data_IF_602271047314
#
_entry.id   IF_602271047314
#
_cell.length_a   1.000
_cell.length_b   1.000
_cell.length_c   1.000
_cell.angle_alpha   90.00
_cell.angle_beta   90.00
_cell.angle_gamma   90.00
#
_symmetry.space_group_name_H-M   'P 1'
#
loop_
_entity.id
_entity.type
_entity.pdbx_description
1 polymer ?
#
# COMPACT_ATOMS: atom_id res chain seq x y z
N UNK A 1 -7.10 -16.23 19.78
CA UNK A 1 -8.04 -16.53 19.07
C UNK A 1 -9.24 -17.47 19.03
N UNK A 2 -10.24 -16.77 19.74
CA UNK A 2 -11.54 -17.42 20.30
C UNK A 2 -12.76 -17.39 19.35
N UNK A 3 -13.24 -18.15 18.28
CA UNK A 3 -15.02 -18.24 18.00
C UNK A 3 -15.65 -19.42 18.57
N UNK A 4 -16.71 -18.15 18.93
CA UNK A 4 -17.96 -18.68 20.25
C UNK A 4 -19.29 -18.75 18.94
N UNK A 5 -19.64 -20.26 18.83
CA UNK A 5 -21.21 -19.98 18.20
C UNK A 5 -22.20 -20.22 19.18
N UNK A 6 -23.11 -19.10 19.30
CA UNK A 6 -24.15 -19.56 19.95
C UNK A 6 -25.69 -19.76 19.09
N UNK A 7 -26.91 -19.86 19.78
CA UNK A 7 -27.92 -20.45 18.79
C UNK A 7 -28.77 -19.93 19.85
N UNK A 8 -29.71 -19.08 19.55
CA UNK A 8 -31.03 -19.05 20.00
C UNK A 8 -32.02 -20.00 20.02
N UNK A 9 -32.35 -20.74 21.09
CA UNK A 9 -32.37 -22.06 20.86
C UNK A 9 -31.66 -23.11 21.61
N UNK A 10 -31.48 -24.99 21.41
CA UNK A 10 -32.55 -25.10 20.92
C UNK A 10 -34.16 -25.31 21.63
N UNK A 11 -34.77 -25.02 21.19
CA UNK A 11 -36.24 -24.80 21.76
C UNK A 11 -36.95 -26.01 21.22
N UNK A 12 -37.59 -26.59 22.95
CA UNK A 12 -38.42 -27.64 22.65
C UNK A 12 -37.62 -28.62 22.64
N UNK A 13 -36.58 -29.14 23.64
CA UNK A 13 -35.63 -30.21 22.96
C UNK A 13 -36.15 -31.55 23.00
N UNK A 14 -35.19 -32.72 21.94
CA UNK A 14 -35.90 -33.44 22.15
C UNK A 14 -36.18 -34.98 23.46
N UNK A 15 -37.12 -35.14 23.54
CA UNK A 15 -38.02 -35.55 24.87
C UNK A 15 -39.22 -34.79 25.42
N UNK A 16 -39.25 -33.64 25.20
CA UNK A 16 -39.92 -32.64 25.65
C UNK A 16 -41.82 -33.36 25.16
N UNK A 17 -42.30 -33.44 26.16
CA UNK A 17 -43.27 -34.17 26.26
C UNK A 17 -44.68 -33.85 25.67
N UNK A 18 -45.13 -32.54 26.21
CA UNK A 18 -45.99 -31.36 25.68
C UNK A 18 -45.33 -30.26 25.03
N UNK A 19 -45.68 -29.39 23.74
CA UNK A 19 -45.69 -28.40 23.09
C UNK A 19 -47.00 -27.26 23.74
N UNK A 20 -46.81 -26.32 24.19
CA UNK A 20 -47.56 -25.79 23.55
C UNK A 20 -48.12 -24.57 23.19
N UNK A 21 -49.21 -24.34 22.78
CA UNK A 21 -49.40 -23.24 21.38
C UNK A 21 -49.11 -21.56 21.87
N UNK A 22 -49.02 -21.50 23.31
CA UNK A 22 -48.11 -19.89 24.06
C UNK A 22 -46.74 -20.38 24.11
N UNK A 23 -46.50 -21.82 24.13
CA UNK A 23 -44.51 -21.38 23.81
C UNK A 23 -43.66 -21.50 22.38
N UNK A 24 -45.04 -21.85 21.50
CA UNK A 24 -44.14 -21.55 20.11
C UNK A 24 -44.79 -20.09 19.65
N UNK A 25 -45.90 -19.50 20.51
CA UNK A 25 -45.84 -17.72 19.94
C UNK A 25 -45.33 -17.50 20.69
N UNK A 26 -44.88 -17.79 22.10
CA UNK A 26 -43.84 -16.76 22.85
C UNK A 26 -42.15 -16.84 22.34
N UNK A 27 -42.26 -18.00 21.67
CA UNK A 27 -40.49 -18.27 20.97
C UNK A 27 -40.68 -17.85 19.42
N UNK A 28 -42.01 -18.14 18.68
CA UNK A 28 -41.06 -17.62 17.14
C UNK A 28 -41.86 -16.43 17.28
N UNK A 29 -42.81 -15.28 18.00
CA UNK A 29 -42.99 -14.25 17.90
C UNK A 29 -42.61 -13.39 17.97
N UNK A 30 -40.83 -13.38 17.72
CA UNK A 30 -40.02 -12.38 18.72
C UNK A 30 -39.16 -11.67 17.34
N UNK A 31 -39.23 -10.45 17.59
CA UNK A 31 -38.68 -9.11 16.61
C UNK A 31 -37.18 -10.01 16.79
N UNK A 32 -36.49 -9.92 15.71
CA UNK A 32 -34.95 -9.76 15.67
C UNK A 32 -34.25 -8.62 16.16
N UNK A 33 -33.74 -8.68 17.58
CA UNK A 33 -33.26 -7.21 18.24
C UNK A 33 -32.85 -6.33 16.95
N UNK A 34 -33.16 -4.76 17.41
CA UNK A 34 -33.75 -3.97 16.04
C UNK A 34 -32.41 -2.86 16.50
N UNK A 35 -31.81 -2.88 17.78
CA UNK A 35 -30.49 -2.99 18.11
C UNK A 35 -29.78 -3.72 18.67
N UNK A 36 -28.56 -3.66 18.53
CA UNK A 36 -27.80 -5.04 19.08
C UNK A 36 -27.93 -4.71 20.11
N UNK A 37 -28.63 -5.15 21.19
CA UNK A 37 -28.44 -5.51 22.79
C UNK A 37 -27.55 -6.73 22.97
N UNK A 38 -27.46 -6.23 24.25
CA UNK A 38 -26.27 -7.35 24.43
C UNK A 38 -26.18 -8.97 24.34
N UNK A 39 -24.78 -9.41 23.91
CA UNK A 39 -24.55 -11.07 23.73
C UNK A 39 -25.73 -11.89 23.31
N UNK A 40 -26.99 -12.17 23.04
CA UNK A 40 -27.98 -13.16 23.13
C UNK A 40 -28.96 -12.42 23.78
N UNK A 41 -28.99 -11.62 23.79
CA UNK A 41 -30.61 -10.80 23.95
C UNK A 41 -31.69 -11.29 23.00
N UNK A 42 -32.66 -11.85 24.03
CA UNK A 42 -33.78 -12.09 23.47
C UNK A 42 -34.85 -10.79 23.35
N UNK A 43 -35.13 -11.03 21.35
CA UNK A 43 -36.03 -10.35 20.59
C UNK A 43 -37.36 -9.56 21.16
N UNK A 44 -37.76 -8.62 21.51
CA UNK A 44 -38.77 -8.16 21.45
C UNK A 44 -40.43 -9.01 21.17
N UNK A 45 -41.32 -9.43 22.46
CA UNK A 45 -42.15 -10.61 22.20
C UNK A 45 -42.77 -9.15 21.12
N UNK A 46 -43.53 -9.72 20.30
CA UNK A 46 -44.45 -9.07 19.30
C UNK A 46 -46.26 -9.84 19.73
N UNK A 47 -46.75 -8.64 20.21
CA UNK A 47 -48.46 -8.89 20.97
C UNK A 47 -49.08 -9.35 19.96
N UNK A 48 -50.31 -10.15 20.19
CA UNK A 48 -51.23 -10.20 19.10
C UNK A 48 -51.52 -12.19 18.87
N UNK A 49 -52.18 -12.58 17.99
CA UNK A 49 -52.34 -13.94 17.66
C UNK A 49 -51.51 -14.59 17.13
N UNK A 50 -51.18 -16.11 17.15
CA UNK A 50 -50.40 -16.45 16.16
C UNK A 50 -51.22 -17.82 15.21
N UNK A 51 -50.91 -17.64 14.05
CA UNK A 51 -51.70 -19.00 13.37
C UNK A 51 -50.68 -20.16 13.33
N UNK A 52 -51.34 -20.86 12.68
CA UNK A 52 -50.44 -21.91 12.41
C UNK A 52 -49.42 -21.65 10.93
N UNK A 53 -50.09 -21.33 9.83
CA UNK A 53 -49.77 -20.83 9.01
C UNK A 53 -48.26 -19.74 9.09
N UNK A 54 -48.72 -19.27 10.63
CA UNK A 54 -47.34 -18.52 11.25
C UNK A 54 -46.53 -19.47 11.33
N UNK A 55 -46.40 -20.42 11.48
CA UNK A 55 -45.08 -20.93 11.64
C UNK A 55 -44.98 -21.69 10.94
N UNK A 56 -45.20 -21.95 9.62
CA UNK A 56 -44.34 -22.16 8.32
C UNK A 56 -42.75 -21.83 8.56
N UNK A 57 -42.24 -22.80 8.27
CA UNK A 57 -40.48 -22.48 7.76
C UNK A 57 -40.35 -21.30 6.66
N UNK A 58 -39.96 -20.45 6.86
CA UNK A 58 -39.89 -19.17 5.77
C UNK A 58 -38.70 -19.61 4.85
N UNK A 59 -38.82 -20.05 3.74
CA UNK A 59 -38.20 -19.95 2.20
C UNK A 59 -37.74 -18.53 1.45
N UNK A 60 -38.39 -17.60 1.42
CA UNK A 60 -38.40 -16.31 1.05
C UNK A 60 -37.16 -15.34 1.96
N UNK A 61 -36.23 -15.20 1.58
CA UNK A 61 -35.50 -14.48 1.76
C UNK A 61 -35.20 -13.01 1.52
N UNK A 62 -36.19 -12.42 1.43
CA UNK A 62 -36.70 -11.15 1.49
C UNK A 62 -37.39 -10.84 2.45
N UNK A 63 -38.27 -12.07 3.37
CA UNK A 63 -38.70 -11.75 4.68
C UNK A 63 -37.37 -11.49 5.84
N UNK A 64 -36.78 -10.33 6.24
CA UNK A 64 -35.49 -9.82 7.14
C UNK A 64 -35.64 -10.29 8.33
N UNK A 65 -37.15 -10.84 8.87
CA UNK A 65 -37.38 -11.52 10.34
C UNK A 65 -38.28 -11.98 10.33
N UNK A 66 -38.26 -13.72 9.94
CA UNK A 66 -39.12 -15.04 9.84
C UNK A 66 -39.71 -15.24 10.93
N UNK A 67 -41.04 -15.46 11.46
CA UNK A 67 -41.31 -15.95 12.76
C UNK A 67 -40.21 -17.58 12.63
N UNK A 68 -40.77 -18.35 12.13
CA UNK A 68 -39.48 -19.98 11.93
C UNK A 68 -38.77 -19.61 10.46
N UNK A 69 -37.68 -19.63 10.89
CA UNK A 69 -36.67 -19.30 9.93
C UNK A 69 -36.44 -20.57 8.74
N UNK A 70 -35.66 -20.50 7.79
CA UNK A 70 -34.83 -21.81 7.52
C UNK A 70 -34.01 -21.56 7.62
N UNK A 71 -32.95 -22.17 8.36
CA UNK A 71 -32.06 -23.27 8.50
C UNK A 71 -31.69 -24.83 8.75
N UNK A 72 -30.88 -24.91 8.65
CA UNK A 72 -30.25 -26.58 9.00
C UNK A 72 -31.41 -27.12 9.80
N UNK A 73 -31.37 -26.49 11.40
CA UNK A 73 -31.57 -27.42 12.25
C UNK A 73 -33.24 -26.86 12.14
N UNK A 74 -34.06 -25.98 11.38
CA UNK A 74 -35.66 -26.16 10.95
C UNK A 74 -35.72 -26.91 10.01
N UNK A 75 -35.26 -28.04 9.23
CA UNK A 75 -35.33 -28.31 7.76
C UNK A 75 -36.64 -29.68 7.62
N UNK A 76 -36.66 -30.18 9.16
CA UNK A 76 -38.30 -30.70 9.13
C UNK A 76 -39.50 -30.17 9.15
N UNK A 77 -39.48 -28.95 10.08
CA UNK A 77 -40.74 -27.78 9.55
C UNK A 77 -40.84 -27.77 8.23
N UNK A 78 -42.41 -28.25 8.12
CA UNK A 78 -43.29 -27.38 6.56
C UNK A 78 -42.90 -26.02 6.38
N UNK A 79 -42.68 -26.09 4.93
CA UNK A 79 -42.38 -24.50 4.38
C UNK A 79 -43.62 -24.48 3.19
N UNK A 80 -44.51 -25.03 2.99
CA UNK A 80 -45.81 -25.02 2.50
C UNK A 80 -46.84 -26.06 2.10
N UNK A 81 -46.37 -26.39 3.40
CA UNK A 81 -47.69 -27.87 3.98
C UNK A 81 -47.84 -27.76 5.28
N UNK A 82 -49.05 -28.33 5.92
CA UNK A 82 -49.40 -28.91 7.32
C UNK A 82 -47.85 -29.07 7.85
N UNK A 83 -47.55 -28.40 8.90
CA UNK A 83 -46.93 -28.94 10.00
C UNK A 83 -46.92 -29.64 10.92
N UNK A 84 -46.35 -30.42 11.79
CA UNK A 84 -46.63 -31.42 13.21
C UNK A 84 -45.83 -30.66 14.32
N UNK A 85 -46.56 -30.34 15.56
CA UNK A 85 -46.04 -29.84 16.53
C UNK A 85 -45.19 -30.22 16.80
N UNK A 86 -44.46 -31.60 16.57
CA UNK A 86 -42.88 -32.82 16.70
C UNK A 86 -41.87 -32.00 16.17
N UNK A 87 -42.35 -31.28 14.54
CA UNK A 87 -41.24 -30.75 13.92
C UNK A 87 -40.70 -29.73 14.61
N UNK A 88 -41.14 -29.01 15.41
CA UNK A 88 -40.80 -27.85 16.14
C UNK A 88 -39.25 -28.47 17.20
N UNK A 89 -39.49 -28.96 17.25
CA UNK A 89 -38.19 -29.73 18.25
C UNK A 89 -37.12 -29.32 17.91
N UNK A 90 -35.76 -29.21 18.90
CA UNK A 90 -34.91 -28.63 18.39
C UNK A 90 -34.27 -27.58 17.16
N UNK A 91 -35.55 -26.66 17.15
CA UNK A 91 -35.30 -25.72 16.67
C UNK A 91 -34.54 -24.54 16.87
N UNK A 92 -34.25 -23.71 16.25
CA UNK A 92 -33.46 -22.39 16.24
C UNK A 92 -34.44 -21.30 15.90
N UNK A 93 -33.82 -20.24 15.98
CA UNK A 93 -34.42 -18.67 16.15
C UNK A 93 -33.40 -17.83 15.52
N UNK A 94 -32.04 -17.89 15.92
CA UNK A 94 -31.20 -16.94 15.62
C UNK A 94 -29.21 -17.77 15.77
N UNK A 95 -28.92 -17.24 14.68
CA UNK A 95 -27.59 -17.87 14.91
C UNK A 95 -26.56 -16.60 14.97
N UNK A 96 -25.72 -16.63 16.96
CA UNK A 96 -25.00 -16.02 16.72
C UNK A 96 -23.59 -15.93 16.59
N UNK A 97 -22.32 -15.75 16.64
CA UNK A 97 -21.07 -15.66 16.25
C UNK A 97 -20.40 -14.50 17.42
N UNK A 98 -19.79 -15.34 17.88
CA UNK A 98 -18.71 -14.07 19.07
C UNK A 98 -17.33 -14.25 18.45
N UNK A 99 -16.66 -13.37 18.03
CA UNK A 99 -15.07 -13.50 17.45
C UNK A 99 -14.22 -12.30 18.36
N UNK A 100 -13.30 -12.94 18.90
CA UNK A 100 -12.03 -12.62 19.67
C UNK A 100 -11.24 -12.77 19.49
N UNK A 101 -9.95 -11.72 19.93
CA UNK A 101 -8.37 -11.73 19.91
C UNK A 101 -8.28 -11.24 18.35
N UNK A 102 -6.90 -11.76 18.14
CA UNK A 102 -6.56 -11.20 16.38
C UNK A 102 -6.67 -12.58 15.43
N UNK A 103 -7.29 -11.74 14.54
CA UNK A 103 -7.81 -12.99 13.42
C UNK A 103 -6.91 -12.06 12.25
N UNK A 104 -6.03 -12.66 10.74
CA UNK A 104 -5.52 -12.27 9.77
C UNK A 104 -6.29 -12.70 8.70
N UNK A 105 -6.96 -12.15 7.81
CA UNK A 105 -7.56 -12.22 6.65
C UNK A 105 -8.86 -13.35 6.91
N UNK A 106 -9.99 -12.64 8.05
CA UNK A 106 -10.56 -13.04 8.29
C UNK A 106 -12.16 -13.81 7.33
N UNK A 107 -12.11 -14.78 7.13
CA UNK A 107 -13.16 -14.87 5.83
C UNK A 107 -14.32 -15.33 6.79
N UNK A 108 -15.08 -14.30 6.86
CA UNK A 108 -16.81 -14.15 7.03
C UNK A 108 -17.83 -15.46 7.22
N UNK A 109 -17.50 -16.01 5.79
CA UNK A 109 -18.53 -17.09 5.14
C UNK A 109 -18.32 -18.07 5.80
N UNK A 110 -16.58 -18.38 5.02
CA UNK A 110 -16.25 -19.99 5.72
C UNK A 110 -15.66 -20.50 6.94
N UNK A 111 -15.58 -19.01 7.97
CA UNK A 111 -15.34 -19.25 9.33
C UNK A 111 -15.82 -18.20 9.96
N UNK A 112 -16.86 -18.26 10.98
CA UNK A 112 -16.99 -19.79 11.44
C UNK A 112 -17.83 -20.48 10.27
N UNK A 113 -17.77 -21.80 10.41
CA UNK A 113 -18.92 -22.65 10.36
C UNK A 113 -20.46 -22.38 10.22
N UNK A 114 -21.14 -21.82 9.62
CA UNK A 114 -22.57 -21.40 9.47
C UNK A 114 -23.82 -22.70 9.33
N UNK A 115 -22.97 -23.91 9.32
CA UNK A 115 -23.78 -25.20 9.68
C UNK A 115 -24.60 -25.06 8.12
N UNK A 116 -24.02 -24.41 6.82
CA UNK A 116 -24.46 -24.18 5.96
C UNK A 116 -25.95 -23.07 5.93
N UNK A 117 -26.11 -22.42 6.67
CA UNK A 117 -27.01 -21.26 7.46
C UNK A 117 -26.72 -20.08 6.68
N UNK A 118 -25.59 -19.92 5.83
CA UNK A 118 -25.28 -18.46 5.61
C UNK A 118 -26.16 -17.44 4.21
N UNK A 119 -26.85 -18.80 3.56
CA UNK A 119 -27.68 -18.08 2.08
C UNK A 119 -29.41 -18.23 2.93
N UNK A 120 -29.70 -18.90 4.11
CA UNK A 120 -30.95 -19.27 4.40
C UNK A 120 -31.67 -18.03 5.44
N UNK A 121 -32.71 -17.75 5.52
CA UNK A 121 -33.65 -17.11 5.96
C UNK A 121 -33.33 -16.16 7.89
N UNK A 122 -32.79 -17.45 8.72
CA UNK A 122 -32.06 -17.19 9.65
C UNK A 122 -31.51 -15.93 9.77
N UNK A 123 -31.65 -15.36 10.71
CA UNK A 123 -30.83 -13.69 11.26
C UNK A 123 -29.71 -14.64 11.68
N UNK A 124 -29.04 -13.83 11.50
CA UNK A 124 -27.23 -13.96 11.54
C UNK A 124 -26.71 -12.56 12.01
N UNK A 125 -26.01 -12.92 12.84
CA UNK A 125 -25.28 -11.70 13.43
C UNK A 125 -23.82 -12.52 14.18
N UNK A 126 -22.47 -11.88 13.93
CA UNK A 126 -21.30 -12.15 14.18
C UNK A 126 -20.67 -10.86 14.78
N UNK A 127 -20.18 -10.37 16.11
CA UNK A 127 -19.73 -10.04 16.92
C UNK A 127 -18.25 -9.31 16.96
N UNK A 128 -18.01 -8.74 16.63
CA UNK A 128 -16.32 -8.65 16.42
C UNK A 128 -15.98 -7.45 17.43
N UNK A 129 -15.08 -8.20 18.59
CA UNK A 129 -14.74 -8.10 19.66
C UNK A 129 -13.38 -7.84 19.80
N UNK A 130 -12.73 -8.71 18.86
CA UNK A 130 -11.46 -8.84 18.85
C UNK A 130 -10.85 -7.73 17.41
N UNK A 131 -9.60 -8.39 17.05
CA UNK A 131 -9.54 -7.27 15.90
C UNK A 131 -8.95 -8.22 14.73
N UNK A 132 -9.56 -7.86 13.56
CA UNK A 132 -9.42 -8.83 12.17
C UNK A 132 -8.38 -7.44 11.54
N UNK A 133 -7.07 -8.50 10.81
CA UNK A 133 -5.97 -7.37 10.26
C UNK A 133 -5.86 -8.33 8.98
N UNK A 134 -5.01 -7.64 8.53
CA UNK A 134 -4.37 -8.03 7.57
C UNK A 134 -2.76 -7.39 7.18
N UNK A 135 -1.71 -8.16 6.82
CA UNK A 135 -0.46 -7.70 6.47
C UNK A 135 -0.27 -7.51 5.03
N UNK A 136 -1.09 -8.09 4.29
CA UNK A 136 -0.84 -7.91 2.86
C UNK A 136 -1.72 -6.41 2.49
N UNK A 137 -1.08 -5.45 2.04
CA UNK A 137 -1.36 -4.69 1.35
C UNK A 137 -2.53 -4.52 -0.13
N UNK A 138 -2.94 -5.58 -0.60
CA UNK A 138 -3.51 -6.35 -1.58
C UNK A 138 -4.58 -7.02 -1.09
N UNK A 139 -4.90 -7.45 0.30
CA UNK A 139 -5.72 -8.57 0.89
C UNK A 139 -6.69 -7.66 1.52
N UNK A 140 -7.76 -8.28 1.60
CA UNK A 140 -8.83 -7.70 2.95
C UNK A 140 -8.81 -8.43 4.31
N UNK A 141 -8.64 -7.26 5.55
CA UNK A 141 -8.33 -8.05 7.01
C UNK A 141 -9.99 -8.59 7.15
N UNK A 142 -10.88 -8.51 6.64
CA UNK A 142 -11.99 -9.45 6.49
C UNK A 142 -12.70 -9.43 5.10
N UNK A 143 -13.43 -10.43 5.34
CA UNK A 143 -14.21 -10.86 3.88
C UNK A 143 -16.04 -11.60 4.22
N UNK A 144 -16.60 -11.37 3.23
CA UNK A 144 -18.04 -11.80 3.11
C UNK A 144 -18.18 -11.67 1.25
N UNK A 145 -17.85 -12.75 0.39
CA UNK A 145 -18.00 -13.19 -0.05
C UNK A 145 -18.88 -14.18 -1.19
N UNK A 146 -19.76 -14.51 -0.24
CA UNK A 146 -20.74 -15.23 -1.42
C UNK A 146 -22.11 -14.74 -1.01
N UNK A 147 -23.38 -15.00 -1.37
CA UNK A 147 -24.77 -14.65 -1.06
C UNK A 147 -25.25 -14.85 0.32
N UNK A 148 -25.38 -14.06 1.05
CA UNK A 148 -25.99 -14.13 2.54
C UNK A 148 -26.79 -13.27 2.78
N UNK A 149 -28.20 -13.87 3.43
CA UNK A 149 -28.99 -13.56 3.61
C UNK A 149 -29.23 -13.11 5.05
N UNK A 150 -29.98 -11.96 5.71
CA UNK A 150 -30.36 -11.75 7.05
C UNK A 150 -28.82 -11.72 7.92
N UNK A 151 -27.96 -11.07 7.56
CA UNK A 151 -26.58 -10.80 8.08
C UNK A 151 -26.34 -9.77 8.38
N UNK A 152 -26.05 -9.58 10.00
CA UNK A 152 -25.06 -8.39 10.69
C UNK A 152 -23.60 -8.57 11.13
N UNK A 153 -22.83 -8.00 10.63
CA UNK A 153 -21.49 -7.76 10.91
C UNK A 153 -21.38 -6.65 12.08
N UNK A 154 -21.50 -6.81 13.09
CA UNK A 154 -21.25 -5.77 14.31
C UNK A 154 -19.78 -5.66 15.13
N UNK A 155 -19.36 -4.35 14.60
CA UNK A 155 -17.99 -4.13 15.38
C UNK A 155 -18.18 -3.58 16.95
N UNK A 156 -18.11 -4.49 17.67
CA UNK A 156 -18.05 -4.07 19.39
C UNK A 156 -16.84 -2.90 19.17
N UNK A 157 -17.33 -2.22 20.66
CA UNK A 157 -16.24 -0.94 21.12
C UNK A 157 -15.01 -1.21 21.18
N UNK A 158 -14.82 -2.66 21.49
CA UNK A 158 -13.08 -3.04 21.26
C UNK A 158 -12.74 -3.71 20.28
N UNK A 159 -13.27 -4.26 19.39
CA UNK A 159 -13.30 -4.32 17.98
C UNK A 159 -12.54 -3.70 16.84
N UNK A 160 -11.83 -4.29 15.73
CA UNK A 160 -11.18 -3.77 15.34
C UNK A 160 -11.68 -4.66 13.49
N UNK A 161 -11.18 -4.02 12.39
CA UNK A 161 -11.03 -4.27 11.13
C UNK A 161 -10.22 -3.63 10.51
N UNK A 162 -9.20 -4.07 10.19
CA UNK A 162 -7.48 -3.19 10.35
C UNK A 162 -6.97 -3.51 8.75
N UNK A 163 -6.95 -2.56 7.80
CA UNK A 163 -6.25 -2.90 6.78
C UNK A 163 -4.30 -2.97 6.61
N UNK A 164 -4.17 -3.40 5.72
CA UNK A 164 -2.24 -3.22 5.68
C UNK A 164 -2.35 -1.97 4.75
N UNK A 165 -0.83 -1.45 5.46
CA UNK A 165 -0.27 0.01 4.75
C UNK A 165 0.14 -0.71 3.62
N UNK A 166 0.42 0.45 2.71
CA UNK A 166 1.08 0.33 1.14
C UNK A 166 2.41 0.22 1.33
N UNK A 167 3.62 0.11 0.60
CA UNK A 167 4.66 -0.14 0.26
C UNK A 167 5.21 1.77 0.17
N UNK A 168 6.50 1.88 0.80
CA UNK A 168 6.65 2.75 0.63
C UNK A 168 7.68 2.71 -0.77
N UNK A 169 7.38 3.78 -2.18
CA UNK A 169 7.89 3.72 -3.36
C UNK A 169 8.77 3.89 -3.76
N UNK A 170 9.08 3.00 -5.17
CA UNK A 170 10.74 2.83 -5.96
C UNK A 170 10.34 2.29 -6.86
N UNK A 171 9.58 3.46 -8.02
CA UNK A 171 9.20 4.63 -7.93
C UNK A 171 8.21 5.04 -7.04
N UNK A 172 6.76 4.21 -7.56
CA UNK A 172 5.53 5.05 -6.85
C UNK A 172 5.33 3.53 -5.90
N UNK A 173 4.39 4.38 -4.71
CA UNK A 173 4.14 3.92 -3.45
C UNK A 173 2.89 3.02 -3.63
N UNK A 174 2.82 1.90 -3.32
CA UNK A 174 2.09 0.55 -2.98
C UNK A 174 0.46 0.83 -2.64
N UNK A 175 -0.57 0.42 -2.98
CA UNK A 175 -1.97 1.00 -2.59
C UNK A 175 -1.96 -0.01 -1.11
N UNK A 176 -3.35 0.88 -0.22
CA UNK A 176 -3.49 0.65 0.68
C UNK A 176 -4.56 -0.91 0.27
N UNK A 177 -4.14 -1.69 1.31
CA UNK A 177 -5.55 -2.99 1.78
C UNK A 177 -6.83 -2.01 1.92
N UNK A 178 -7.96 -2.69 1.65
CA UNK A 178 -9.32 -2.55 2.10
C UNK A 178 -9.10 -3.30 3.34
N UNK A 179 -10.07 -2.94 4.45
CA UNK A 179 -10.69 -3.74 5.71
C UNK A 179 -11.67 -4.61 5.57
N UNK A 180 -12.61 -4.13 4.90
CA UNK A 180 -13.97 -5.14 5.00
C UNK A 180 -14.86 -5.19 3.49
N UNK A 181 -14.73 -6.82 3.04
CA UNK A 181 -15.23 -6.65 1.54
C UNK A 181 -16.75 -7.49 1.85
N UNK A 182 -17.21 -6.86 1.17
CA UNK A 182 -19.05 -7.24 1.14
C UNK A 182 -19.20 -7.67 -0.32
N UNK A 183 -19.16 -8.72 -1.11
CA UNK A 183 -19.66 -8.74 -2.37
C UNK A 183 -20.61 -9.72 -2.38
N UNK A 184 -22.12 -9.25 -1.51
CA UNK A 184 -23.29 -9.74 -1.36
C UNK A 184 -24.15 -10.02 -2.63
N UNK A 185 -23.79 -10.90 -3.40
CA UNK A 185 -24.31 -11.24 -4.95
C UNK A 185 -26.00 -10.98 -4.87
N UNK A 186 -26.85 -10.37 -3.63
CA UNK A 186 -28.00 -11.00 -3.82
C UNK A 186 -29.01 -9.72 -3.18
N UNK A 187 -28.27 -8.78 -3.00
CA UNK A 187 -29.26 -7.80 -2.14
C UNK A 187 -29.88 -8.27 -0.58
N UNK A 188 -29.66 -9.14 -0.48
CA UNK A 188 -30.25 -9.71 1.09
C UNK A 188 -29.58 -9.65 2.29
N UNK A 189 -30.27 -7.87 2.94
CA UNK A 189 -30.06 -7.28 4.25
C UNK A 189 -28.94 -7.37 4.89
N UNK A 190 -27.89 -7.44 4.35
CA UNK A 190 -26.51 -7.28 4.88
C UNK A 190 -26.32 -6.01 5.59
N UNK A 191 -26.21 -5.93 7.17
CA UNK A 191 -25.62 -4.62 7.67
C UNK A 191 -24.94 -4.93 8.17
N UNK A 192 -23.76 -3.73 8.34
CA UNK A 192 -22.62 -3.41 9.18
C UNK A 192 -23.14 -2.28 9.96
N UNK A 193 -22.66 -2.81 11.29
CA UNK A 193 -23.13 -1.86 12.60
C UNK A 193 -21.69 -2.13 13.14
N UNK A 194 -21.41 -0.31 13.58
CA UNK A 194 -20.18 0.03 13.82
C UNK A 194 -20.65 0.52 15.35
N UNK A 195 -20.18 0.13 16.65
CA UNK A 195 -20.07 0.46 17.84
C UNK A 195 -19.56 1.77 18.33
N UNK A 196 -19.71 2.56 19.23
CA UNK A 196 -18.47 3.55 19.47
C UNK A 196 -17.20 3.05 20.32
N UNK A 197 -16.33 3.00 19.31
CA UNK A 197 -15.22 2.78 19.56
C UNK A 197 -14.78 1.30 18.88
N UNK A 198 -16.02 0.97 18.00
CA UNK A 198 -15.29 0.00 17.09
C UNK A 198 -14.88 0.68 15.69
N UNK A 199 -14.15 0.25 15.10
CA UNK A 199 -12.85 0.10 13.86
C UNK A 199 -13.28 -0.41 12.82
N UNK A 200 -13.18 0.40 11.68
CA UNK A 200 -12.83 -0.02 10.30
C UNK A 200 -12.13 0.75 9.22
N UNK A 201 -10.92 0.20 9.43
CA UNK A 201 -9.63 1.38 8.22
C UNK A 201 -9.25 0.69 7.16
N UNK A 202 -9.98 1.01 6.45
CA UNK A 202 -8.37 1.02 4.80
C UNK A 202 -7.30 1.46 5.15
N UNK A 203 -6.01 0.95 4.66
CA UNK A 203 -5.16 1.26 4.81
C UNK A 203 -4.61 2.64 4.42
N UNK A 204 -3.25 3.20 4.71
CA UNK A 204 -2.92 3.95 3.79
C UNK A 204 -2.08 3.70 2.35
N UNK A 205 -1.84 4.94 1.72
CA UNK A 205 -1.17 4.61 0.82
C UNK A 205 0.32 4.56 0.63
N UNK A 206 1.22 4.14 0.13
CA UNK A 206 2.43 4.70 0.48
C UNK A 206 2.83 5.72 -0.21
N UNK A 207 4.33 6.65 0.19
CA UNK A 207 4.43 7.44 -0.56
C UNK A 207 5.34 7.27 -1.99
N UNK A 208 5.65 7.93 -2.63
CA UNK A 208 6.16 8.14 -4.24
C UNK A 208 7.87 8.54 -3.46
N UNK A 209 8.99 7.77 -4.80
CA UNK A 209 10.18 8.44 -4.69
C UNK A 209 10.55 9.56 -5.35
N UNK A 210 11.15 10.19 -3.80
CA UNK A 210 12.26 11.68 -4.20
C UNK A 210 12.59 11.53 -6.03
N UNK A 211 13.03 12.82 -6.46
CA UNK A 211 13.83 13.22 -7.68
C UNK A 211 15.21 12.73 -7.52
N UNK A 212 16.07 12.80 -8.23
CA UNK A 212 17.63 12.33 -8.30
C UNK A 212 18.09 13.73 -8.68
N UNK A 213 19.25 14.36 -7.99
CA UNK A 213 19.67 15.52 -7.98
C UNK A 213 19.60 15.61 -9.16
N UNK A 214 20.32 17.01 -9.57
CA UNK A 214 20.62 17.83 -10.80
C UNK A 214 22.53 17.03 -10.58
N UNK A 215 22.47 16.62 -12.29
CA UNK A 215 24.17 16.98 -12.57
C UNK A 215 25.17 17.72 -12.41
N UNK A 216 26.11 18.13 -11.61
CA UNK A 216 26.93 19.15 -11.49
C UNK A 216 27.31 19.71 -12.62
N UNK A 217 27.90 21.27 -12.53
CA UNK A 217 28.64 22.09 -13.80
C UNK A 217 29.97 20.81 -14.01
N UNK A 218 29.91 21.11 -15.10
CA UNK A 218 31.18 20.45 -16.12
C UNK A 218 32.26 21.00 -15.41
N UNK A 219 33.51 20.31 -15.19
CA UNK A 219 35.02 21.14 -15.83
C UNK A 219 35.51 20.50 -16.24
N UNK A 220 37.03 21.41 -16.73
CA UNK A 220 37.56 21.37 -18.18
C UNK A 220 39.09 20.86 -17.71
N UNK A 221 39.83 19.59 -18.12
CA UNK A 221 41.00 19.14 -18.26
C UNK A 221 41.97 19.62 -19.80
N UNK A 222 43.03 19.68 -19.21
CA UNK A 222 44.37 19.85 -20.58
C UNK A 222 45.02 19.03 -20.95
N UNK A 223 45.55 18.84 -21.75
CA UNK A 223 47.01 18.03 -22.19
C UNK A 223 47.73 19.00 -22.94
N UNK A 224 48.92 18.62 -23.27
CA UNK A 224 49.94 19.18 -24.07
C UNK A 224 49.65 18.66 -25.37
N UNK A 225 49.51 19.46 -26.44
CA UNK A 225 49.54 19.01 -27.69
C UNK A 225 51.02 19.38 -28.18
N UNK A 226 51.47 18.64 -28.65
CA UNK A 226 53.00 19.45 -29.40
C UNK A 226 53.51 19.04 -30.92
N UNK A 227 54.73 20.36 -31.55
CA UNK A 227 54.71 20.65 -32.27
C UNK A 227 56.59 20.77 -32.34
N UNK A 228 56.67 20.47 -34.12
CA UNK A 228 58.12 20.94 -33.67
C UNK A 228 58.40 21.88 -35.28
N UNK A 229 59.05 22.79 -34.79
CA UNK A 229 59.38 23.99 -35.88
C UNK A 229 60.99 23.53 -36.48
N UNK A 230 60.86 24.08 -37.63
CA UNK A 230 62.36 23.42 -38.17
C UNK A 230 63.13 25.28 -37.93
N UNK A 231 64.24 24.54 -37.41
CA UNK A 231 65.09 26.19 -37.02
C UNK A 231 66.31 26.37 -38.36
N UNK A 232 67.02 27.08 -38.07
CA UNK A 232 68.39 28.10 -38.86
C UNK A 232 69.42 28.15 -38.33
N UNK A 233 70.27 28.68 -39.33
CA UNK A 233 71.48 29.60 -38.79
C UNK A 233 71.07 30.94 -38.27
N UNK A 234 71.11 30.82 -36.62
CA UNK A 234 70.75 32.36 -35.88
C UNK A 234 69.40 32.58 -35.79
N UNK A 235 68.67 31.07 -36.42
CA UNK A 235 67.19 31.31 -36.07
C UNK A 235 66.76 30.15 -35.51
N UNK A 236 65.92 30.69 -34.59
CA UNK A 236 65.31 29.53 -33.77
C UNK A 236 63.65 29.59 -34.02
N UNK A 237 62.87 28.60 -34.81
CA UNK A 237 61.62 28.70 -35.01
C UNK A 237 60.38 29.14 -34.36
N UNK A 238 60.06 30.03 -34.72
CA UNK A 238 58.47 31.12 -33.83
C UNK A 238 57.54 29.95 -33.62
N UNK A 239 56.81 29.56 -32.22
CA UNK A 239 55.88 28.56 -32.45
C UNK A 239 54.62 28.95 -32.60
N UNK A 240 54.64 30.73 -33.08
CA UNK A 240 53.41 31.16 -33.58
C UNK A 240 52.19 31.72 -32.15
N UNK A 241 50.70 32.11 -32.88
CA UNK A 241 50.16 32.67 -31.88
C UNK A 241 49.55 30.98 -30.76
N UNK A 242 49.36 31.07 -30.00
CA UNK A 242 49.01 29.98 -28.92
C UNK A 242 49.67 28.71 -28.59
N UNK A 243 50.58 28.97 -28.98
CA UNK A 243 51.79 28.22 -28.66
C UNK A 243 52.91 28.19 -28.01
N UNK A 244 53.40 27.55 -26.78
CA UNK A 244 54.73 28.54 -25.69
C UNK A 244 55.71 27.28 -26.57
N UNK A 245 56.94 27.83 -26.36
CA UNK A 245 58.50 27.26 -26.52
C UNK A 245 58.61 26.41 -25.52
N UNK A 246 58.63 24.99 -25.48
CA UNK A 246 59.52 24.56 -23.53
C UNK A 246 60.38 23.95 -24.01
N UNK A 247 61.07 23.69 -25.45
CA UNK A 247 62.66 23.26 -25.96
C UNK A 247 63.09 23.18 -27.14
N UNK A 248 63.75 22.66 -27.26
CA UNK A 248 64.86 22.93 -28.25
C UNK A 248 65.66 24.52 -28.66
N UNK A 249 66.53 25.10 -29.96
CA UNK A 249 66.84 26.25 -30.14
C UNK A 249 68.06 26.51 -29.07
N UNK A 250 68.71 24.93 -28.99
CA UNK A 250 70.02 24.92 -28.44
C UNK A 250 71.03 25.11 -29.45
N UNK A 251 72.20 25.89 -29.26
CA UNK A 251 73.29 25.42 -30.08
C UNK A 251 74.00 24.15 -30.16
N UNK A 252 73.76 23.91 -31.66
CA UNK A 252 74.54 22.54 -32.54
C UNK A 252 75.18 22.83 -33.76
N UNK A 253 76.34 23.03 -33.25
CA UNK A 253 77.33 23.00 -34.66
C UNK A 253 77.64 24.34 -34.95
N UNK A 254 78.26 24.84 -36.33
CA UNK A 254 78.94 25.77 -36.54
C UNK A 254 78.33 25.90 -37.98
N UNK A 255 77.30 26.74 -38.70
CA UNK A 255 76.70 26.70 -40.10
C UNK A 255 77.43 28.25 -40.43
N UNK A 256 77.08 28.55 -41.90
CA UNK A 256 77.78 29.59 -42.55
C UNK A 256 78.91 29.84 -42.39
N UNK A 257 79.68 28.42 -42.16
CA UNK A 257 80.95 28.31 -42.26
C UNK A 257 82.03 28.55 -43.42
N UNK A 258 82.61 30.09 -44.09
CA UNK A 258 83.28 30.28 -45.19
C UNK A 258 85.17 29.60 -45.34
N UNK A 259 85.28 28.83 -45.65
CA UNK A 259 87.05 28.39 -45.50
C UNK A 259 87.40 29.23 -46.96
N UNK A 260 88.40 29.96 -46.10
CA UNK A 260 88.63 30.69 -47.36
C UNK A 260 90.74 30.69 -46.90
N UNK A 261 91.66 30.15 -47.60
CA UNK A 261 93.00 30.45 -47.22
C UNK A 261 93.25 30.13 -45.84
N UNK A 262 92.81 28.65 -45.80
CA UNK A 262 93.20 27.71 -44.79
C UNK A 262 92.69 27.92 -43.43
N UNK A 263 91.74 28.99 -43.40
CA UNK A 263 90.91 29.25 -41.97
C UNK A 263 89.38 29.34 -42.05
N UNK A 264 88.85 27.99 -41.43
CA UNK A 264 87.33 28.03 -41.44
C UNK A 264 87.02 29.06 -40.26
N UNK A 265 86.54 29.73 -40.97
CA UNK A 265 85.31 30.46 -39.65
C UNK A 265 84.00 30.72 -39.81
N UNK A 266 82.91 30.19 -38.89
CA UNK A 266 81.98 30.20 -39.12
C UNK A 266 81.08 31.58 -38.47
N UNK A 267 80.25 32.15 -39.06
CA UNK A 267 79.48 33.09 -38.80
C UNK A 267 78.18 32.65 -37.61
N UNK A 268 77.86 31.79 -37.94
CA UNK A 268 76.37 31.06 -36.83
C UNK A 268 76.31 29.96 -36.64
N UNK A 269 76.11 29.61 -35.48
CA UNK A 269 75.51 28.71 -34.85
C UNK A 269 74.16 27.82 -35.30
N UNK A 270 74.14 26.62 -35.45
CA UNK A 270 72.65 26.11 -36.06
C UNK A 270 72.44 25.61 -34.89
N UNK A 271 70.84 26.44 -34.65
CA UNK A 271 70.06 25.78 -33.30
C UNK A 271 69.06 24.39 -33.82
N UNK A 272 68.55 23.77 -32.81
CA UNK A 272 67.98 22.64 -32.86
C UNK A 272 66.72 22.70 -33.14
N UNK A 273 65.46 22.48 -33.73
CA UNK A 273 64.53 22.80 -34.42
C UNK A 273 63.75 23.26 -32.81
N UNK A 274 62.86 24.63 -32.34
CA UNK A 274 62.03 24.70 -31.42
C UNK A 274 61.00 23.61 -31.33
N UNK A 275 60.80 23.35 -29.77
CA UNK A 275 59.87 22.59 -29.61
C UNK A 275 58.65 23.32 -29.33
N UNK A 276 57.43 23.10 -29.90
CA UNK A 276 56.44 23.74 -28.96
C UNK A 276 55.48 23.14 -28.59
N UNK A 277 54.83 23.42 -27.31
CA UNK A 277 53.55 23.09 -26.86
C UNK A 277 52.28 24.40 -26.93
N UNK A 278 50.78 23.61 -26.63
CA UNK A 278 50.01 24.37 -26.03
C UNK A 278 48.99 23.46 -25.34
N UNK A 279 48.51 24.18 -24.42
CA UNK A 279 47.27 23.59 -23.86
C UNK A 279 45.92 23.13 -24.45
N UNK A 280 45.49 21.84 -24.43
CA UNK A 280 44.21 21.33 -25.56
C UNK A 280 43.18 21.09 -24.05
N UNK A 281 42.24 21.68 -24.32
CA UNK A 281 41.14 21.43 -22.94
C UNK A 281 39.89 20.64 -24.01
N UNK A 282 39.81 19.80 -22.68
CA UNK A 282 38.29 18.74 -22.81
C UNK A 282 38.21 18.58 -21.88
N UNK A 283 36.45 18.87 -22.43
CA UNK A 283 35.30 19.41 -21.08
C UNK A 283 34.78 17.73 -20.65
N UNK A 284 35.17 17.70 -18.99
CA UNK A 284 34.27 16.23 -18.34
C UNK A 284 33.71 16.82 -17.63
N UNK A 285 32.24 15.91 -17.87
CA UNK A 285 31.06 15.88 -16.62
C UNK A 285 31.47 15.96 -15.47
N UNK A 286 30.33 17.00 -15.09
CA UNK A 286 30.27 16.96 -14.01
C UNK A 286 29.96 16.21 -12.83
N UNK A 287 29.94 16.07 -11.36
CA UNK A 287 29.33 14.97 -10.71
C UNK A 287 27.79 14.57 -11.15
N UNK A 288 27.80 12.77 -11.14
CA UNK A 288 26.47 12.64 -11.17
C UNK A 288 25.25 12.98 -9.54
N UNK A 289 24.28 13.29 -10.18
CA UNK A 289 23.24 14.15 -8.70
C UNK A 289 22.82 12.35 -8.23
N UNK A 290 22.98 12.92 -6.82
CA UNK A 290 22.44 11.75 -5.92
C UNK A 290 20.88 11.40 -6.17
N UNK A 291 20.92 9.67 -5.62
CA UNK A 291 19.15 9.39 -6.31
C UNK A 291 18.40 9.88 -4.79
N UNK A 292 17.19 9.96 -5.55
CA UNK A 292 16.08 10.75 -4.59
C UNK A 292 15.49 9.22 -4.11
N UNK A 293 15.63 9.67 -2.48
CA UNK A 293 15.05 8.77 -1.23
C UNK A 293 13.88 8.25 -1.76
N UNK A 294 13.33 7.30 -0.73
CA UNK A 294 12.52 6.45 -1.36
C UNK A 294 10.93 7.16 -0.20
N UNK A 295 9.95 6.34 -1.03
CA UNK A 295 8.70 7.31 0.04
C UNK A 295 8.43 6.36 0.71
N UNK A 296 7.94 7.08 2.29
CA UNK A 296 7.71 6.29 3.45
C UNK A 296 6.12 5.22 3.05
N UNK A 297 6.40 4.60 4.04
CA UNK A 297 5.06 3.12 4.30
C UNK A 297 3.87 3.80 4.60
N UNK A 298 2.87 3.68 3.98
CA UNK A 298 1.41 3.97 4.37
C UNK A 298 1.10 3.39 5.78
N UNK A 299 0.47 4.17 6.27
CA UNK A 299 -0.46 3.39 7.80
C UNK A 299 -1.17 2.05 7.67
N UNK A 300 -1.23 1.07 8.82
CA UNK A 300 -1.81 0.16 8.27
C UNK A 300 -1.59 -1.22 9.37
N UNK A 301 -2.41 -2.11 9.50
CA UNK A 301 -2.14 -3.22 10.79
C UNK A 301 -0.90 -3.64 10.81
N UNK A 302 -0.29 -3.98 9.96
CA UNK A 302 1.58 -4.00 9.55
C UNK A 302 2.31 -3.28 9.75
N UNK A 303 1.86 -1.98 10.14
CA UNK A 303 2.76 -0.86 10.26
C UNK A 303 2.83 0.53 11.53
N UNK A 304 3.10 0.62 12.31
CA UNK A 304 2.88 1.68 13.47
C UNK A 304 3.93 3.02 13.47
N UNK A 305 4.98 2.82 12.47
CA UNK A 305 5.96 3.46 12.39
C UNK A 305 5.75 5.11 11.79
N UNK A 306 6.85 5.75 11.25
CA UNK A 306 7.08 6.62 10.58
C UNK A 306 6.44 6.62 9.61
N UNK A 307 5.56 7.77 8.70
CA UNK A 307 5.26 7.62 7.65
C UNK A 307 6.07 8.47 6.50
N UNK A 308 7.04 8.97 7.24
CA UNK A 308 8.13 9.77 6.09
C UNK A 308 8.84 9.41 5.28
N UNK A 309 8.99 10.18 4.01
CA UNK A 309 10.23 9.49 2.80
C UNK A 309 11.25 9.46 3.57
N UNK A 310 12.10 8.83 3.17
CA UNK A 310 13.75 8.60 3.37
C UNK A 310 13.96 9.87 2.77
N UNK A 311 15.23 10.32 3.13
CA UNK A 311 16.06 11.72 2.03
C UNK A 311 16.33 10.90 0.83
N UNK A 312 16.87 11.79 0.02
CA UNK A 312 18.02 11.39 -1.21
C UNK A 312 19.47 10.99 -0.26
N UNK A 313 19.95 10.79 -1.45
CA UNK A 313 21.77 10.98 -1.12
C UNK A 313 22.41 11.74 -1.89
N UNK A 314 23.26 11.81 -1.15
CA UNK A 314 24.29 12.97 -1.94
C UNK A 314 24.73 12.83 -3.25
N UNK A 315 24.94 13.65 -4.33
CA UNK A 315 25.57 13.48 -5.44
C UNK A 315 27.25 13.42 -5.77
N UNK A 316 27.74 12.59 -6.24
CA UNK A 316 28.59 12.31 -6.54
C UNK A 316 29.47 13.22 -6.82
N UNK A 317 31.25 13.80 -6.23
CA UNK A 317 32.06 14.47 -6.36
C UNK A 317 32.08 14.59 -8.27
N UNK A 318 32.58 15.74 -8.75
CA UNK A 318 33.20 15.70 -9.77
C UNK A 318 34.86 14.87 -9.91
N UNK A 319 34.56 13.91 -11.44
CA UNK A 319 36.06 12.98 -11.12
C UNK A 319 37.37 13.64 -11.37
N UNK A 320 37.71 14.53 -11.87
CA UNK A 320 38.93 15.45 -11.97
C UNK A 320 39.13 15.35 -12.96
N UNK A 321 40.83 15.42 -13.11
CA UNK A 321 41.73 15.39 -14.45
C UNK A 321 42.08 14.52 -14.24
N UNK A 322 42.14 12.98 -13.63
CA UNK A 322 43.16 11.85 -13.53
C UNK A 322 43.03 11.45 -15.54
N UNK A 323 44.48 11.23 -15.44
CA UNK A 323 44.66 10.64 -17.07
C UNK A 323 45.17 12.23 -17.57
N UNK A 324 44.82 13.18 -17.73
CA UNK A 324 45.41 14.61 -18.08
C UNK A 324 46.91 15.43 -17.44
N UNK A 325 47.42 16.42 -18.55
CA UNK A 325 48.31 16.72 -17.83
C UNK A 325 48.07 18.09 -16.74
N UNK A 326 47.06 18.38 -16.64
CA UNK A 326 46.32 19.55 -15.80
C UNK A 326 45.16 20.18 -15.47
N UNK A 327 44.01 20.86 -14.86
CA UNK A 327 42.86 21.30 -14.91
C UNK A 327 42.66 22.93 -15.61
N UNK A 328 42.06 22.61 -16.04
CA UNK A 328 41.48 24.02 -16.74
C UNK A 328 40.84 24.65 -15.71
N UNK A 329 39.52 24.38 -15.66
CA UNK A 329 38.28 24.50 -14.58
C UNK A 329 37.53 23.06 -13.64
N UNK A 330 37.64 23.91 -12.46
CA UNK A 330 36.97 22.66 -11.79
C UNK A 330 35.88 22.29 -12.04
N UNK A 331 35.20 21.11 -11.78
CA UNK A 331 33.71 20.91 -11.93
C UNK A 331 33.09 20.63 -10.96
N UNK A 332 32.04 20.83 -10.29
CA UNK A 332 31.42 20.68 -9.27
C UNK A 332 30.29 19.60 -8.59
N UNK A 333 30.14 18.89 -7.86
CA UNK A 333 29.45 17.54 -6.99
C UNK A 333 28.28 17.90 -7.81
N UNK A 334 27.40 17.08 -7.73
CA UNK A 334 26.28 16.72 -8.39
C UNK A 334 25.19 17.04 -7.22
N UNK A 335 23.63 17.43 -7.19
CA UNK A 335 22.85 17.89 -6.09
C UNK A 335 22.82 16.78 -5.40
N UNK A 336 22.44 16.90 -3.70
CA UNK A 336 21.99 15.87 -3.16
C UNK A 336 20.29 15.33 -3.94
N UNK A 337 19.81 13.72 -3.96
CA UNK A 337 17.89 13.57 -3.98
C UNK A 337 17.51 14.35 -3.21
N UNK A 338 16.25 14.42 -3.65
CA UNK A 338 14.99 15.12 -2.86
C UNK A 338 14.34 13.84 -1.88
N UNK A 339 13.74 14.21 -0.96
CA UNK A 339 13.36 13.35 -0.12
C UNK A 339 12.03 12.23 -0.61
N UNK A 340 11.56 11.24 -0.82
CA UNK A 340 10.53 10.82 -1.02
C UNK A 340 9.49 11.34 -0.13
N UNK A 341 8.21 10.74 -1.08
CA UNK A 341 6.56 11.71 -0.28
C UNK A 341 6.65 10.48 0.90
N UNK A 342 5.78 11.31 1.66
CA UNK A 342 5.45 10.59 3.03
C UNK A 342 4.05 9.53 2.46
N UNK A 343 4.39 8.54 3.13
CA UNK A 343 3.05 7.20 3.33
C UNK A 343 1.53 8.06 3.78
N UNK A 344 0.63 7.50 3.30
CA UNK A 344 -0.62 8.21 4.10
C UNK A 344 -1.29 7.29 5.56
N UNK A 345 -2.03 8.04 6.38
CA UNK A 345 -2.62 7.51 7.61
C UNK A 345 -3.65 6.70 6.99
N UNK A 346 -4.55 6.40 7.78
CA UNK A 346 -5.37 5.19 7.90
C UNK A 346 -6.37 6.26 6.75
N UNK A 347 -6.85 4.93 5.37
CA UNK A 347 -8.08 5.86 4.46
C UNK A 347 -7.21 6.69 3.53
N UNK A 348 -6.02 7.20 3.67
CA UNK A 348 -5.57 8.64 3.02
C UNK A 348 -4.63 7.79 1.93
N UNK A 349 -4.53 8.68 1.10
CA UNK A 349 -3.33 8.27 -0.10
C UNK A 349 -2.19 8.56 0.37
N UNK A 350 -1.01 8.35 -0.36
CA UNK A 350 0.48 8.48 -0.29
C UNK A 350 0.58 9.84 -0.94
N UNK A 351 1.59 10.87 -0.92
CA UNK A 351 1.80 11.89 -1.19
C UNK A 351 3.02 11.44 -2.73
N UNK A 352 2.86 11.85 -3.25
CA UNK A 352 4.17 11.71 -4.51
C UNK A 352 5.39 12.63 -3.70
N UNK A 353 6.35 11.88 -4.18
CA UNK A 353 7.91 12.39 -3.98
C UNK A 353 8.60 13.18 -5.07
N UNK A 354 8.31 13.28 -6.32
CA UNK A 354 8.48 13.82 -7.42
C UNK A 354 9.05 13.12 -8.41
N UNK A 355 9.37 11.44 -8.38
CA UNK A 355 9.67 10.54 -8.97
C UNK A 355 8.81 9.78 -9.46
N UNK A 356 7.84 9.49 -8.64
CA UNK A 356 7.25 8.97 -7.97
C UNK A 356 5.45 9.65 -7.57
N UNK A 357 4.67 8.45 -8.12
CA UNK A 357 3.13 9.05 -7.13
C UNK A 357 3.27 8.41 -6.05
N UNK A 358 2.08 8.86 -4.91
CA UNK A 358 1.72 8.20 -3.82
C UNK A 358 0.76 6.89 -4.31
N UNK A 359 0.59 5.63 -3.60
CA UNK A 359 -0.17 4.98 -3.83
C UNK A 359 -1.24 5.61 -3.04
N UNK A 360 -2.71 4.81 -3.59
CA UNK A 360 -4.09 4.91 -3.37
C UNK A 360 -4.80 4.19 -1.76
N UNK A 361 -4.90 4.91 -1.18
CA UNK A 361 -5.90 4.63 0.35
C UNK A 361 -6.73 3.32 0.07
N UNK A 362 -6.68 2.37 0.34
CA UNK A 362 -7.45 1.13 0.68
C UNK A 362 -8.79 1.78 1.36
N UNK A 363 -10.03 0.98 0.78
CA UNK A 363 -11.60 1.04 0.91
C UNK A 363 -11.30 0.69 2.84
N UNK A 364 -12.56 1.65 3.97
CA UNK A 364 -12.77 1.14 4.92
C UNK A 364 -13.74 -0.31 4.52
N UNK A 365 -14.53 0.05 3.87
CA UNK A 365 -15.64 -1.19 3.06
C UNK A 365 -15.45 -0.99 1.35
N UNK A 366 -15.23 -2.41 0.99
CA UNK A 366 -15.62 -2.10 -0.54
C UNK A 366 -16.65 -3.63 -0.92
N UNK A 367 -16.56 -3.66 -1.92
CA UNK A 367 -17.61 -4.35 -2.94
C UNK A 367 -19.40 -3.45 -2.58
N UNK A 368 -20.26 -3.98 -2.13
CA UNK A 368 -21.90 -3.31 -2.66
C UNK A 368 -22.77 -4.50 -2.04
N UNK A 369 -23.59 -4.21 -2.29
CA UNK A 369 -25.41 -4.71 -1.53
C UNK A 369 -25.75 -4.92 0.10
N UNK A 370 -25.21 -3.84 0.72
CA UNK A 370 -25.05 -3.67 2.48
C UNK A 370 -25.57 -2.10 2.74
N UNK A 371 -25.55 -2.13 4.27
CA UNK A 371 -26.18 -1.14 4.83
C UNK A 371 -25.09 -0.68 5.69
N UNK A 372 -24.77 0.15 6.26
CA UNK A 372 -23.90 0.86 7.33
C UNK A 372 -24.84 1.73 8.53
N UNK A 373 -24.68 1.10 9.61
CA UNK A 373 -25.29 1.78 10.41
C UNK A 373 -24.64 1.92 11.56
N UNK A 374 -25.17 2.53 12.80
CA UNK A 374 -24.50 3.30 14.30
C UNK A 374 -23.57 4.33 14.46
N UNK A 375 -22.51 4.52 14.94
CA UNK A 375 -21.58 5.29 15.74
C UNK A 375 -20.96 5.88 13.98
N UNK A 376 -20.80 6.70 13.32
CA UNK A 376 -20.31 6.56 11.63
C UNK A 376 -19.58 8.43 11.82
N UNK A 377 -18.32 8.06 12.17
CA UNK A 377 -17.01 9.21 12.15
C UNK A 377 -15.51 8.58 11.99
N UNK A 378 -15.31 9.81 11.96
CA UNK A 378 -13.71 9.76 11.43
C UNK A 378 -12.88 8.93 13.08
N UNK A 379 -13.24 8.96 13.66
CA UNK A 379 -12.52 7.08 14.76
C UNK A 379 -13.10 6.46 14.82
N UNK A 380 -14.73 5.93 13.70
CA UNK A 380 -15.21 4.32 13.78
C UNK A 380 -14.72 4.03 12.10
N UNK A 381 -14.70 4.90 11.39
CA UNK A 381 -14.58 4.48 9.66
C UNK A 381 -13.44 5.15 9.22
N UNK A 382 -12.59 5.19 8.51
CA UNK A 382 -11.59 5.66 7.70
C UNK A 382 -11.26 5.18 6.33
N UNK A 383 -11.30 5.76 5.56
CA UNK A 383 -11.48 5.59 4.03
C UNK A 383 -13.06 4.78 3.78
N UNK A 384 -12.86 5.13 2.19
CA UNK A 384 -14.34 5.06 1.47
C UNK A 384 -14.88 4.08 2.12
N UNK A 385 -16.20 4.27 1.85
CA UNK A 385 -17.34 3.64 2.10
C UNK A 385 -18.69 3.69 1.10
N UNK A 386 -19.02 2.96 0.08
CA UNK A 386 -19.98 3.35 -0.24
C UNK A 386 -20.98 1.93 -0.45
N UNK A 387 -22.20 2.34 0.39
CA UNK A 387 -23.07 1.15 1.02
C UNK A 387 -24.16 0.67 -0.49
#
# INVERSE_FOLDING_TARGET
MAITVSKDGLYFPSGTNNIKWSQLRDTFKRNAPSEPQEQGSLGTIISGPISASDLLRETDRSNTNPYVPDCTENADIGSSTDWKVSQMRDSIKYYWVTLTGTNDNFDLDANPNWNSNIDKTIVKRIYIEGDCGTDWYLGNAARLSVRSCNFTIDVESGGSILAAGGTGGNPNGGNGGNALQIDNHAHENVRVWVRSGGQIYGGGGGGGKGNTGGTGCSGTCWDYEYKTVGSGCNYCGDCGSGWERYGGCAQGGLCNCFSSWGWTSCSGRYRSDAQCRRKVYTTIAGGSGGAGGNGGPGRGHNYGGSLGGASGSAGAGWGGCSGYDGTGSNGCQGDTGQTGGNGGDWGQNGSPGGLGNGGNAGRAIAGGSYSVVGTINSNTIKGLYNP
#
